data_IF_144233743386
#
_entry.id   IF_144233743386
#
_cell.length_a   1.000
_cell.length_b   1.000
_cell.length_c   1.000
_cell.angle_alpha   90.00
_cell.angle_beta   90.00
_cell.angle_gamma   90.00
#
_symmetry.space_group_name_H-M   'P 1'
#
loop_
_entity.id
_entity.type
_entity.pdbx_description
1 polymer ?
#
# COMPACT_ATOMS: atom_id res chain seq x y z
N UNK A 1 -0.15 13.23 -9.79
CA UNK A 1 -0.72 12.07 -9.47
C UNK A 1 -0.88 12.35 -7.63
N UNK A 2 -1.61 12.12 -6.87
CA UNK A 2 -2.08 12.42 -5.81
C UNK A 2 -0.91 10.98 -4.74
N UNK A 3 -0.85 11.75 -3.48
CA UNK A 3 -0.25 11.40 -2.41
C UNK A 3 -1.38 10.10 -1.48
N UNK A 4 -0.90 9.44 -1.80
CA UNK A 4 -1.75 8.52 -0.96
C UNK A 4 -0.92 6.91 0.27
N UNK A 5 -1.46 7.60 1.61
CA UNK A 5 -0.88 6.14 2.70
C UNK A 5 -1.87 5.62 2.52
N UNK A 6 -1.12 4.05 2.96
CA UNK A 6 -1.19 3.09 3.23
C UNK A 6 -1.25 2.32 4.69
N UNK A 7 -2.32 2.46 5.45
CA UNK A 7 -1.88 1.88 6.44
C UNK A 7 -2.66 0.83 6.84
N UNK A 8 -2.19 -0.38 7.66
CA UNK A 8 -2.45 -1.32 7.79
C UNK A 8 -2.69 -2.59 7.08
N UNK A 9 -1.47 -2.41 5.99
CA UNK A 9 -1.62 -2.70 4.49
C UNK A 9 -0.97 -4.45 4.30
N UNK A 10 -0.34 -5.21 5.55
CA UNK A 10 0.01 -6.12 5.84
C UNK A 10 -1.45 -7.39 6.58
N UNK A 11 -2.36 -6.71 7.03
CA UNK A 11 -3.35 -7.86 7.87
C UNK A 11 -4.27 -7.69 6.73
N UNK A 12 -5.53 -8.80 7.23
CA UNK A 12 -6.03 -9.80 6.42
C UNK A 12 -7.05 -8.81 4.97
N UNK A 13 -7.41 -7.57 5.67
CA UNK A 13 -8.12 -6.71 4.45
C UNK A 13 -6.71 -6.30 3.77
N UNK A 14 -6.09 -5.52 4.36
CA UNK A 14 -4.77 -4.77 3.51
C UNK A 14 -4.10 -5.78 2.45
N UNK A 15 -3.95 -6.93 2.93
CA UNK A 15 -3.05 -7.64 1.43
C UNK A 15 -3.92 -7.88 0.54
N UNK A 16 -5.22 -8.08 0.45
CA UNK A 16 -6.83 -8.30 -0.41
C UNK A 16 -6.80 -6.73 -1.59
N UNK A 17 -6.69 -5.60 -0.53
CA UNK A 17 -6.70 -4.57 -1.37
C UNK A 17 -5.24 -4.58 -1.71
N UNK A 18 -4.07 -4.53 -1.59
CA UNK A 18 -2.20 -4.72 -2.47
C UNK A 18 -2.74 -5.79 -3.78
N UNK A 19 -3.21 -6.81 -3.32
CA UNK A 19 -3.49 -7.73 -4.80
C UNK A 19 -4.58 -7.60 -5.92
N UNK A 20 -5.26 -6.50 -5.26
CA UNK A 20 -6.29 -5.46 -6.42
C UNK A 20 -6.05 -4.47 -6.97
N UNK A 21 -5.43 -4.08 -6.40
CA UNK A 21 -4.64 -2.51 -6.89
C UNK A 21 -3.31 -2.99 -7.60
N UNK A 22 -2.92 -4.25 -7.05
CA UNK A 22 -1.76 -4.44 -8.52
C UNK A 22 -2.30 -4.65 -9.43
N UNK A 23 -3.86 -5.77 -9.47
CA UNK A 23 -4.63 -6.30 -10.42
C UNK A 23 -4.92 -5.47 -11.54
N UNK A 24 -5.57 -4.32 -11.15
CA UNK A 24 -6.48 -3.21 -11.57
C UNK A 24 -5.03 -2.06 -12.48
N UNK A 25 -3.91 -2.21 -11.75
CA UNK A 25 -2.79 -1.37 -11.86
C UNK A 25 -3.01 0.22 -11.34
N UNK A 26 -3.73 -0.04 -10.45
CA UNK A 26 -3.84 1.48 -9.65
C UNK A 26 -2.79 2.41 -8.75
N UNK A 27 -1.51 1.40 -9.04
CA UNK A 27 -0.40 2.56 -8.16
C UNK A 27 0.11 2.91 -9.44
N UNK A 28 -0.28 2.83 -10.77
CA UNK A 28 0.51 3.79 -11.80
C UNK A 28 -0.36 5.43 -11.83
N UNK A 29 -1.53 5.35 -11.01
CA UNK A 29 -2.31 6.89 -10.99
C UNK A 29 -1.81 7.56 -9.84
N UNK A 30 -1.03 7.17 -8.89
CA UNK A 30 -0.83 7.54 -7.61
C UNK A 30 0.68 7.34 -7.16
N UNK A 31 0.71 8.67 -6.13
CA UNK A 31 2.30 8.37 -5.04
C UNK A 31 1.94 7.47 -3.99
N UNK A 32 2.07 5.95 -3.82
CA UNK A 32 1.84 5.61 -2.34
C UNK A 32 3.05 5.42 -1.55
N UNK A 33 2.40 5.90 -0.19
CA UNK A 33 3.63 5.97 1.08
C UNK A 33 2.50 5.36 2.27
N UNK A 34 3.67 4.14 1.98
CA UNK A 34 3.51 3.23 2.84
C UNK A 34 3.57 2.98 4.47
N UNK A 35 2.61 3.37 5.40
CA UNK A 35 3.16 3.29 6.70
C UNK A 35 2.95 1.33 7.60
N UNK A 36 3.59 1.52 8.95
CA UNK A 36 3.71 0.37 9.53
C UNK A 36 4.46 1.41 11.07
N UNK A 37 3.61 0.44 11.96
CA UNK A 37 4.39 0.18 13.00
C UNK A 37 5.34 -0.11 14.00
N UNK A 38 5.42 -1.61 13.01
CA UNK A 38 6.99 -2.50 13.66
C UNK A 38 7.87 -2.84 13.00
N UNK A 39 7.84 -2.00 11.61
CA UNK A 39 8.77 -2.35 10.31
C UNK A 39 9.39 -0.91 10.06
N UNK A 40 9.55 0.35 10.63
CA UNK A 40 10.12 1.15 10.13
C UNK A 40 10.98 1.22 9.56
N UNK A 41 11.54 1.61 8.28
CA UNK A 41 12.70 1.67 7.84
C UNK A 41 13.08 0.68 6.95
N UNK A 42 11.98 0.04 6.93
CA UNK A 42 12.27 -1.77 6.00
C UNK A 42 11.72 -1.30 4.39
N UNK A 43 11.96 -2.02 3.96
CA UNK A 43 11.33 -1.84 2.11
C UNK A 43 10.22 -2.72 2.37
N UNK A 44 8.75 -2.22 1.90
CA UNK A 44 7.33 -2.43 1.99
C UNK A 44 7.75 -3.52 0.58
#
# INVERSE_FOLDING_TARGET
MQNVGFIGWRGMVGSVLMDRMVQENDFANINPIFFTTSQVGQKA
#
